data_IF_983360416837
#
_entry.id   IF_983360416837
#
_cell.length_a   1.000
_cell.length_b   1.000
_cell.length_c   1.000
_cell.angle_alpha   90.00
_cell.angle_beta   90.00
_cell.angle_gamma   90.00
#
_symmetry.space_group_name_H-M   'P 1'
#
loop_
_entity.id
_entity.type
_entity.pdbx_description
1 polymer ?
#
# COMPACT_ATOMS: atom_id res chain seq x y z
N UNK A 1 -61.85 39.77 -2.99
CA UNK A 1 -62.87 38.63 -3.44
C UNK A 1 -61.57 37.22 -3.96
N UNK A 2 -61.17 36.48 -3.51
CA UNK A 2 -60.65 35.33 -3.93
C UNK A 2 -61.12 34.62 -4.66
N UNK A 3 -61.05 34.44 -5.60
CA UNK A 3 -61.65 33.48 -6.91
C UNK A 3 -61.46 31.54 -6.47
N UNK A 4 -62.30 30.72 -6.08
CA UNK A 4 -61.90 29.55 -5.90
C UNK A 4 -61.61 28.86 -7.21
N UNK A 5 -60.73 28.46 -7.69
CA UNK A 5 -60.09 27.52 -8.62
C UNK A 5 -60.06 26.42 -8.74
N UNK A 6 -61.86 25.66 -9.21
CA UNK A 6 -62.19 24.69 -9.31
C UNK A 6 -61.35 23.39 -10.46
N UNK A 7 -60.13 23.24 -9.54
CA UNK A 7 -59.63 22.28 -10.56
C UNK A 7 -60.13 21.35 -10.89
N UNK A 8 -60.38 20.37 -12.70
CA UNK A 8 -61.05 19.19 -12.53
C UNK A 8 -60.00 18.04 -11.97
N UNK A 9 -61.10 16.95 -11.66
CA UNK A 9 -60.92 15.89 -11.23
C UNK A 9 -59.81 15.06 -12.33
N UNK A 10 -59.79 15.39 -13.38
CA UNK A 10 -58.92 14.77 -14.87
C UNK A 10 -57.60 15.67 -15.01
N UNK A 11 -57.52 17.25 -14.11
CA UNK A 11 -56.65 17.72 -14.13
C UNK A 11 -55.62 17.56 -13.05
N UNK A 12 -56.09 17.04 -12.31
CA UNK A 12 -55.27 16.70 -10.98
C UNK A 12 -54.70 15.01 -10.70
N UNK A 13 -55.45 14.21 -12.18
CA UNK A 13 -54.87 13.27 -12.45
C UNK A 13 -53.68 12.88 -13.01
N UNK A 14 -54.02 13.98 -14.33
CA UNK A 14 -52.63 14.43 -15.41
C UNK A 14 -51.74 15.04 -14.60
N UNK A 15 -51.57 16.30 -13.19
CA UNK A 15 -50.84 16.10 -12.66
C UNK A 15 -49.64 15.13 -11.88
N UNK A 16 -50.73 14.48 -11.26
CA UNK A 16 -49.78 12.91 -10.77
C UNK A 16 -49.09 12.63 -11.45
N UNK A 17 -49.74 11.75 -12.86
CA UNK A 17 -48.88 11.35 -13.64
C UNK A 17 -47.51 11.93 -14.29
N UNK A 18 -47.49 13.11 -14.65
CA UNK A 18 -46.33 14.41 -14.68
C UNK A 18 -45.44 14.27 -13.70
N UNK A 19 -45.43 14.10 -13.02
CA UNK A 19 -44.66 14.32 -11.23
C UNK A 19 -43.97 12.70 -11.28
N UNK A 20 -44.68 11.26 -11.56
CA UNK A 20 -44.19 9.60 -11.72
C UNK A 20 -43.44 10.03 -12.49
N UNK A 21 -43.57 10.80 -13.90
CA UNK A 21 -42.30 10.81 -14.91
C UNK A 21 -41.32 11.59 -14.80
N UNK A 22 -41.01 12.13 -13.78
CA UNK A 22 -39.77 13.15 -13.59
C UNK A 22 -38.29 12.41 -13.00
N UNK A 23 -39.06 11.46 -11.81
CA UNK A 23 -37.88 10.76 -10.76
C UNK A 23 -37.73 9.70 -11.41
N UNK A 24 -37.21 9.42 -12.58
CA UNK A 24 -36.08 8.20 -13.09
C UNK A 24 -34.64 8.51 -12.77
N UNK A 25 -34.21 8.08 -11.92
CA UNK A 25 -32.82 7.69 -11.26
C UNK A 25 -32.48 7.10 -12.33
N UNK A 26 -31.70 7.56 -13.80
CA UNK A 26 -30.68 6.94 -14.46
C UNK A 26 -29.94 6.76 -13.73
N UNK A 27 -29.18 5.48 -13.91
CA UNK A 27 -27.77 4.84 -12.77
C UNK A 27 -27.54 4.58 -14.34
N UNK A 28 -26.63 5.49 -14.68
CA UNK A 28 -25.47 5.19 -15.70
C UNK A 28 -24.05 4.75 -14.97
N UNK A 29 -23.73 3.26 -15.42
CA UNK A 29 -22.73 3.04 -14.95
C UNK A 29 -21.40 3.06 -15.80
N UNK A 30 -20.02 3.38 -15.91
CA UNK A 30 -19.10 3.45 -16.58
C UNK A 30 -18.39 2.19 -16.81
N UNK A 31 -18.42 1.60 -18.03
CA UNK A 31 -18.22 -0.15 -18.53
C UNK A 31 -16.82 0.55 -19.28
N UNK A 32 -15.93 -0.28 -19.45
CA UNK A 32 -14.77 -0.37 -20.23
C UNK A 32 -15.22 -1.12 -21.45
N UNK A 33 -14.99 -1.16 -23.20
CA UNK A 33 -15.57 -1.91 -24.35
C UNK A 33 -13.92 -2.84 -24.18
N UNK A 34 -14.05 -4.03 -24.24
CA UNK A 34 -13.31 -4.99 -23.89
C UNK A 34 -12.47 -5.27 -25.63
N UNK A 35 -13.51 -4.39 -26.70
CA UNK A 35 -12.88 -4.66 -28.11
C UNK A 35 -11.37 -3.97 -28.13
N UNK A 36 -11.64 -3.07 -27.46
CA UNK A 36 -10.45 -2.17 -27.35
C UNK A 36 -8.70 -2.49 -27.23
N UNK A 37 -8.88 -4.27 -26.49
CA UNK A 37 -7.73 -5.15 -26.16
C UNK A 37 -7.15 -6.35 -26.15
N UNK A 38 -8.44 -6.98 -27.09
CA UNK A 38 -8.58 -7.83 -27.70
C UNK A 38 -7.25 -8.09 -28.82
N UNK A 39 -6.63 -7.43 -29.44
CA UNK A 39 -6.38 -7.54 -30.96
C UNK A 39 -4.56 -7.17 -30.33
N UNK A 40 -4.27 -6.93 -28.62
CA UNK A 40 -3.06 -6.44 -28.64
C UNK A 40 -1.72 -8.07 -28.49
N UNK A 41 -2.06 -9.11 -28.75
CA UNK A 41 -1.51 -10.13 -28.88
C UNK A 41 -2.42 -11.18 -29.58
N UNK A 42 -2.85 -10.88 -30.52
CA UNK A 42 -3.55 -11.97 -31.11
C UNK A 42 -4.18 -13.07 -30.41
N UNK A 43 -4.19 -12.89 -29.40
CA UNK A 43 -5.22 -13.57 -28.57
C UNK A 43 -6.69 -13.18 -28.60
N UNK A 44 -8.01 -13.94 -29.28
CA UNK A 44 -9.23 -13.76 -29.30
C UNK A 44 -9.62 -13.91 -27.88
N UNK A 45 -9.47 -13.23 -27.03
CA UNK A 45 -9.88 -13.65 -25.50
C UNK A 45 -9.96 -12.42 -25.12
N UNK A 46 -11.32 -12.35 -24.60
CA UNK A 46 -11.58 -10.81 -24.09
C UNK A 46 -11.34 -10.76 -22.43
N UNK A 47 -10.70 -9.78 -22.54
CA UNK A 47 -10.23 -9.60 -20.70
C UNK A 47 -11.75 -9.31 -20.22
N UNK A 48 -11.40 -9.67 -19.01
CA UNK A 48 -12.94 -9.14 -17.92
C UNK A 48 -12.09 -8.12 -17.20
N UNK A 49 -12.59 -7.03 -17.45
CA UNK A 49 -12.25 -5.69 -16.99
C UNK A 49 -13.32 -5.13 -16.12
N UNK A 50 -14.40 -5.66 -15.40
CA UNK A 50 -15.19 -5.69 -14.46
C UNK A 50 -14.22 -4.78 -13.12
N UNK A 51 -13.06 -5.23 -12.79
CA UNK A 51 -12.25 -5.04 -11.40
C UNK A 51 -11.84 -3.13 -11.72
N UNK A 52 -12.24 -2.27 -13.02
CA UNK A 52 -12.03 -1.36 -13.49
C UNK A 52 -12.96 -0.29 -13.79
N UNK A 53 -14.55 -0.93 -13.27
CA UNK A 53 -15.14 -0.49 -13.83
C UNK A 53 -15.97 0.34 -12.45
N UNK A 54 -15.39 -0.05 -11.30
CA UNK A 54 -15.48 0.51 -10.21
C UNK A 54 -14.69 1.92 -9.98
N UNK A 55 -14.76 3.08 -9.32
CA UNK A 55 -14.27 4.18 -9.15
C UNK A 55 -12.97 3.71 -7.81
N UNK A 56 -11.88 4.13 -8.87
CA UNK A 56 -10.42 3.73 -7.63
C UNK A 56 -10.08 2.35 -7.33
N UNK A 57 -10.88 1.16 -8.23
CA UNK A 57 -10.47 0.09 -8.01
C UNK A 57 -9.33 -0.74 -8.93
N UNK A 58 -8.59 -1.71 -8.35
CA UNK A 58 -7.62 -2.38 -9.39
C UNK A 58 -7.51 -3.78 -9.43
N UNK A 59 -7.50 -4.84 -10.12
CA UNK A 59 -7.31 -6.11 -10.42
C UNK A 59 -6.40 -6.48 -9.17
N UNK A 60 -6.82 -7.75 -8.70
CA UNK A 60 -5.99 -8.29 -8.04
C UNK A 60 -4.31 -8.89 -8.34
N UNK A 61 -3.63 -9.31 -8.30
CA UNK A 61 -1.87 -9.43 -8.51
C UNK A 61 -1.12 -9.00 -8.03
N UNK A 62 0.22 -9.37 -8.68
CA UNK A 62 1.51 -8.60 -8.03
C UNK A 62 2.30 -7.32 -8.32
N UNK A 63 2.45 -6.61 -7.49
CA UNK A 63 2.56 -5.04 -7.38
C UNK A 63 4.02 -4.90 -6.86
N UNK A 64 4.77 -4.49 -7.57
CA UNK A 64 5.72 -3.49 -7.32
C UNK A 64 5.79 -2.32 -6.33
N UNK A 65 5.65 -2.57 -5.04
CA UNK A 65 5.36 -1.23 -4.40
C UNK A 65 6.68 -1.10 -3.45
N UNK A 66 6.70 0.23 -2.75
CA UNK A 66 7.47 0.47 -1.94
C UNK A 66 6.40 0.43 -0.52
N UNK A 67 7.10 0.14 0.70
CA UNK A 67 6.43 -0.80 1.43
C UNK A 67 7.04 0.47 2.83
N UNK A 68 5.78 1.10 3.21
CA UNK A 68 6.04 2.32 4.24
C UNK A 68 5.68 2.37 5.40
N UNK A 69 6.32 2.15 6.77
CA UNK A 69 5.57 1.60 8.23
C UNK A 69 5.76 3.11 8.73
N UNK A 70 4.60 3.51 9.50
CA UNK A 70 4.67 4.73 9.90
C UNK A 70 5.41 5.51 9.16
N UNK A 71 4.98 6.09 7.91
CA UNK A 71 5.77 7.11 6.90
C UNK A 71 7.43 6.59 6.66
N UNK A 72 7.79 6.09 6.89
CA UNK A 72 9.65 5.67 7.14
C UNK A 72 9.47 4.38 5.75
N UNK A 73 10.25 4.80 4.65
CA UNK A 73 10.25 3.21 3.95
C UNK A 73 11.19 2.15 4.25
N UNK A 74 10.40 1.25 4.51
CA UNK A 74 11.02 -0.06 5.04
C UNK A 74 11.80 -1.17 3.81
N UNK A 75 11.43 -0.98 2.54
CA UNK A 75 11.44 -1.87 1.46
C UNK A 75 10.32 -1.38 0.35
N UNK A 76 10.93 -2.31 -0.78
CA UNK A 76 10.78 -1.63 -1.93
C UNK A 76 10.91 -3.35 -3.06
N UNK A 77 9.41 -4.21 -2.97
CA UNK A 77 9.29 -5.41 -3.16
C UNK A 77 7.92 -5.87 -4.40
N UNK A 78 7.96 -6.84 -4.80
CA UNK A 78 6.34 -7.23 -5.49
C UNK A 78 6.07 -7.63 -4.25
N UNK A 79 4.40 -7.32 -4.64
CA UNK A 79 3.56 -7.35 -3.23
C UNK A 79 2.19 -8.48 -4.02
N UNK A 80 1.76 -9.93 -3.51
CA UNK A 80 0.69 -10.52 -3.55
C UNK A 80 -0.29 -9.32 -3.31
N UNK A 81 -1.10 -8.99 -3.78
CA UNK A 81 -2.64 -7.96 -3.27
C UNK A 81 -4.60 -8.90 -3.98
N UNK A 82 -4.65 -9.24 -3.11
CA UNK A 82 -6.19 -10.10 -3.37
C UNK A 82 -7.07 -8.83 -2.55
N UNK A 83 -8.25 -9.33 -3.59
CA UNK A 83 -9.76 -8.82 -3.61
C UNK A 83 -10.55 -8.98 -2.47
N UNK A 84 -11.44 -8.10 -1.93
CA UNK A 84 -12.63 -8.53 -0.62
C UNK A 84 -12.84 -9.68 -1.46
N UNK A 85 -13.61 -9.40 -2.53
CA UNK A 85 -14.19 -10.64 -3.68
C UNK A 85 -14.03 -12.03 -3.44
N UNK A 86 -12.58 -11.53 -3.39
CA UNK A 86 -11.95 -12.92 -3.86
C UNK A 86 -11.73 -13.78 -2.19
N UNK A 87 -11.34 -13.02 -1.18
CA UNK A 87 -11.59 -12.96 0.35
C UNK A 87 -13.12 -12.85 1.08
N UNK A 88 -14.06 -13.08 0.37
CA UNK A 88 -15.45 -13.60 0.55
C UNK A 88 -15.43 -14.29 1.68
N UNK A 89 -14.44 -14.54 2.97
CA UNK A 89 -14.37 -15.83 3.88
C UNK A 89 -13.21 -15.28 4.52
N UNK A 90 -13.86 -14.25 5.60
CA UNK A 90 -13.64 -14.46 6.92
C UNK A 90 -12.96 -12.98 8.34
N UNK A 91 -12.58 -12.01 7.40
CA UNK A 91 -12.37 -10.65 8.65
C UNK A 91 -12.55 -9.19 8.19
N UNK A 92 -13.50 -8.89 6.93
CA UNK A 92 -13.64 -7.37 6.64
C UNK A 92 -15.13 -7.17 7.26
N UNK A 93 -15.22 -6.73 8.07
CA UNK A 93 -16.48 -6.11 9.02
C UNK A 93 -16.46 -4.44 8.14
N UNK A 94 -16.58 -4.20 7.06
CA UNK A 94 -16.80 -3.32 6.29
C UNK A 94 -17.53 -3.47 4.85
N UNK A 95 -19.18 -3.28 5.60
CA UNK A 95 -19.94 -3.49 4.03
C UNK A 95 -19.88 -2.22 3.46
N UNK A 96 -18.76 -1.55 2.91
CA UNK A 96 -18.80 -0.71 1.63
C UNK A 96 -18.35 -1.19 0.55
N UNK A 97 -18.85 -0.50 -0.91
CA UNK A 97 -19.05 -1.19 -1.69
C UNK A 97 -17.37 -0.66 -2.70
N UNK A 98 -16.37 -0.12 -2.17
CA UNK A 98 -15.28 -0.34 -2.59
C UNK A 98 -14.22 -1.78 -2.85
N UNK A 99 -13.94 -2.04 -3.55
CA UNK A 99 -13.00 -3.38 -4.04
C UNK A 99 -12.09 -2.71 -3.81
N UNK A 100 -11.22 -2.99 -2.22
CA UNK A 100 -10.20 -2.81 -2.03
C UNK A 100 -9.12 -3.87 -1.93
N UNK A 101 -7.66 -3.70 -2.63
CA UNK A 101 -6.61 -4.52 -2.55
C UNK A 101 -5.95 -4.82 -0.75
N UNK A 102 -6.22 -5.96 -0.56
CA UNK A 102 -5.27 -6.34 0.17
C UNK A 102 -3.89 -7.00 0.01
N UNK A 103 -2.67 -6.30 0.79
CA UNK A 103 -1.02 -6.79 0.52
C UNK A 103 -0.82 -8.11 1.69
N UNK A 104 -0.63 -9.17 0.95
CA UNK A 104 -0.11 -10.84 1.42
C UNK A 104 1.17 -10.43 1.83
N UNK A 105 1.51 -10.24 3.21
CA UNK A 105 2.54 -9.75 4.15
C UNK A 105 2.70 -10.92 5.16
N UNK A 106 3.86 -11.67 4.91
CA UNK A 106 4.25 -12.84 6.07
C UNK A 106 4.41 -12.07 7.42
N UNK A 107 4.68 -13.42 8.54
CA UNK A 107 4.56 -12.64 9.67
C UNK A 107 6.48 -12.37 9.63
N UNK A 108 7.08 -13.10 9.20
CA UNK A 108 8.18 -12.86 9.30
C UNK A 108 9.19 -11.65 8.45
N UNK A 109 8.17 -10.86 7.40
CA UNK A 109 8.19 -10.11 6.88
C UNK A 109 8.06 -8.94 7.46
N UNK A 110 6.67 -8.69 8.36
CA UNK A 110 6.23 -7.88 8.95
C UNK A 110 7.22 -7.52 10.31
N UNK A 111 8.23 -8.86 10.91
CA UNK A 111 9.17 -8.72 12.20
C UNK A 111 10.47 -8.38 11.54
N UNK A 112 10.46 -8.62 10.43
CA UNK A 112 11.82 -7.78 10.04
C UNK A 112 11.64 -6.38 9.43
N UNK A 113 10.33 -5.69 9.05
CA UNK A 113 10.33 -4.43 9.20
C UNK A 113 10.35 -3.74 10.90
N UNK A 114 10.48 -4.36 11.92
CA UNK A 114 10.66 -3.92 13.30
C UNK A 114 9.14 -4.15 14.09
N UNK A 115 8.42 -4.73 13.39
CA UNK A 115 6.83 -4.98 13.80
C UNK A 115 7.09 -6.26 15.13
N UNK A 116 6.76 -6.11 15.88
CA UNK A 116 6.89 -7.00 17.31
C UNK A 116 5.57 -7.91 17.26
N UNK A 117 5.30 -8.95 16.17
CA UNK A 117 4.36 -9.67 15.83
C UNK A 117 4.04 -10.53 16.75
N UNK A 118 5.44 -10.73 17.85
CA UNK A 118 5.27 -11.85 19.09
C UNK A 118 4.01 -11.16 20.23
N UNK A 119 4.45 -9.45 19.94
CA UNK A 119 4.09 -9.32 21.53
C UNK A 119 2.60 -9.10 20.76
N UNK A 120 2.27 -8.90 20.08
CA UNK A 120 0.68 -8.89 19.48
C UNK A 120 -0.59 -10.07 19.75
N UNK A 121 -1.33 -10.42 20.63
CA UNK A 121 -1.88 -11.18 20.99
C UNK A 121 -2.83 -11.80 19.62
N UNK A 122 -3.68 -10.15 19.31
CA UNK A 122 -4.63 -10.23 18.82
C UNK A 122 -4.40 -10.92 16.85
N UNK A 123 -2.96 -10.62 16.33
CA UNK A 123 -2.64 -11.03 15.25
C UNK A 123 -2.77 -12.66 14.53
N UNK A 124 -3.88 -12.21 13.42
CA UNK A 124 -4.10 -13.15 13.18
C UNK A 124 -3.47 -13.57 11.53
N UNK A 125 -3.63 -14.51 10.87
CA UNK A 125 -2.83 -15.25 9.25
C UNK A 125 -3.75 -15.89 8.63
N UNK A 126 -3.71 -15.58 7.23
CA UNK A 126 -4.92 -16.33 6.80
C UNK A 126 -3.83 -17.57 6.09
N UNK A 127 -5.07 -18.95 5.92
CA UNK A 127 -4.42 -20.19 5.20
C UNK A 127 -3.28 -20.20 4.37
N UNK A 128 -3.45 -18.52 3.77
CA UNK A 128 -2.21 -18.81 2.77
C UNK A 128 -0.74 -18.03 3.40
N UNK A 129 -0.76 -17.51 5.26
CA UNK A 129 0.27 -17.08 5.56
C UNK A 129 0.39 -15.98 5.60
N UNK A 130 -0.81 -15.08 5.06
CA UNK A 130 -0.89 -13.76 4.66
C UNK A 130 -1.04 -13.48 6.41
N UNK A 131 -0.76 -12.42 7.00
CA UNK A 131 -1.05 -11.33 7.94
C UNK A 131 -1.99 -10.39 7.81
N UNK A 132 -3.59 -10.32 8.48
CA UNK A 132 -4.77 -9.90 8.44
C UNK A 132 -4.01 -8.11 9.48
N UNK A 133 -3.99 -7.39 8.48
CA UNK A 133 -3.33 -6.10 9.21
C UNK A 133 -4.39 -5.68 10.14
N UNK A 134 -5.84 -5.98 9.74
CA UNK A 134 -6.82 -5.33 10.68
C UNK A 134 -7.28 -5.80 11.75
N UNK A 135 -6.55 -6.99 12.25
CA UNK A 135 -6.56 -7.52 13.27
C UNK A 135 -5.48 -7.15 14.18
N UNK A 136 -4.97 -5.95 14.35
CA UNK A 136 -4.03 -5.22 15.18
C UNK A 136 -4.67 -3.95 15.61
N UNK A 137 -5.02 -3.96 16.64
CA UNK A 137 -6.00 -2.50 16.99
C UNK A 137 -5.19 -1.34 16.46
N UNK A 138 -6.17 -0.31 16.30
CA UNK A 138 -5.76 0.94 15.46
C UNK A 138 -4.18 0.18 14.49
N UNK A 139 -4.38 -0.23 13.62
CA UNK A 139 -3.77 -0.04 12.47
C UNK A 139 -4.55 -0.21 11.19
N UNK A 140 -3.80 0.39 10.15
CA UNK A 140 -4.24 0.80 8.94
C UNK A 140 -3.42 0.45 7.67
N UNK A 141 -4.10 0.43 7.16
CA UNK A 141 -3.10 -0.37 5.76
C UNK A 141 -4.07 0.70 4.68
N UNK A 142 -3.06 1.17 3.48
CA UNK A 142 -3.64 2.12 2.68
C UNK A 142 -2.67 1.78 1.12
N UNK A 143 -3.36 1.34 -0.22
CA UNK A 143 -2.68 0.95 -0.97
C UNK A 143 -2.80 2.16 -2.30
N UNK A 144 -1.87 3.21 -2.60
CA UNK A 144 -1.89 3.88 -3.57
C UNK A 144 -1.19 3.68 -4.51
N UNK A 145 -2.21 2.98 -5.35
CA UNK A 145 -1.68 2.31 -6.69
C UNK A 145 -1.32 3.48 -7.66
N UNK A 146 -1.40 4.57 -7.69
CA UNK A 146 -0.93 5.42 -8.51
C UNK A 146 0.66 5.98 -8.38
N UNK A 147 0.85 5.98 -7.07
CA UNK A 147 2.15 5.96 -6.63
C UNK A 147 3.11 4.75 -6.69
N UNK A 148 2.90 3.37 -6.26
CA UNK A 148 3.24 2.12 -5.66
C UNK A 148 3.56 2.08 -4.46
N UNK A 149 2.90 2.95 -3.67
CA UNK A 149 3.21 2.73 -2.14
C UNK A 149 2.11 1.76 -1.27
N UNK A 150 2.59 1.17 -0.43
CA UNK A 150 1.79 0.19 0.52
C UNK A 150 2.27 1.18 1.96
N UNK A 151 1.12 2.11 2.45
CA UNK A 151 1.19 2.51 3.54
C UNK A 151 0.86 1.60 4.86
N UNK A 152 1.74 0.99 5.93
CA UNK A 152 0.48 0.84 6.94
C UNK A 152 1.01 1.72 8.16
N UNK A 153 -0.01 2.39 8.57
CA UNK A 153 0.14 2.54 9.91
C UNK A 153 -0.14 2.18 11.07
N UNK A 154 0.91 1.72 12.16
CA UNK A 154 0.84 0.64 13.53
C UNK A 154 1.71 1.64 14.58
N UNK A 155 0.34 0.96 15.85
CA UNK A 155 0.98 1.72 16.91
C UNK A 155 2.13 1.70 17.36
N UNK A 156 2.89 2.26 17.97
CA UNK A 156 4.32 2.40 18.77
C UNK A 156 4.47 1.52 19.53
N UNK A 157 3.48 0.93 20.21
CA UNK A 157 3.52 -0.42 21.14
C UNK A 157 3.92 -1.71 20.20
N UNK A 158 3.25 -1.68 19.28
CA UNK A 158 3.97 -2.88 18.36
C UNK A 158 5.21 -3.11 17.62
N UNK A 159 5.43 -1.73 17.47
CA UNK A 159 6.90 -1.08 16.62
C UNK A 159 8.16 -1.65 17.79
N UNK A 160 8.88 -2.29 17.57
CA UNK A 160 10.48 -2.01 18.14
C UNK A 160 11.08 -1.08 18.01
N UNK A 161 11.43 -0.66 19.20
CA UNK A 161 12.31 0.64 19.45
C UNK A 161 13.96 0.16 19.01
N UNK A 162 14.23 0.51 17.48
CA UNK A 162 15.25 0.70 17.45
C UNK A 162 15.91 2.14 18.11
N UNK A 163 16.64 2.34 18.33
CA UNK A 163 17.31 3.34 19.01
C UNK A 163 17.93 4.21 17.52
N UNK A 164 18.15 5.55 17.40
CA UNK A 164 18.55 6.00 16.54
C UNK A 164 19.96 5.54 16.34
N UNK A 165 20.56 5.06 15.12
CA UNK A 165 22.14 4.42 15.04
C UNK A 165 22.06 3.03 15.31
N UNK A 166 20.95 2.50 15.52
CA UNK A 166 20.60 1.15 15.61
C UNK A 166 21.10 0.28 14.03
N UNK A 167 21.80 -0.96 14.18
CA UNK A 167 22.00 -1.69 12.95
C UNK A 167 21.87 -3.34 13.40
N UNK A 168 20.88 -3.79 13.13
CA UNK A 168 21.08 -5.58 13.13
C UNK A 168 22.10 -6.30 13.45
N UNK A 169 22.72 -6.73 14.42
CA UNK A 169 23.47 -7.76 14.16
C UNK A 169 23.59 -8.84 12.89
N UNK A 170 22.60 -9.08 12.37
CA UNK A 170 22.25 -9.91 10.99
C UNK A 170 22.50 -9.15 10.07
N UNK A 171 22.67 -7.77 10.14
CA UNK A 171 23.40 -6.80 8.52
C UNK A 171 24.97 -6.88 8.87
N UNK A 172 25.88 -7.16 10.35
CA UNK A 172 27.33 -7.47 10.26
C UNK A 172 27.24 -7.96 8.97
N UNK A 173 28.54 -7.82 8.55
CA UNK A 173 29.61 -8.58 7.71
C UNK A 173 30.96 -8.87 8.57
N UNK A 174 30.67 -10.28 8.62
CA UNK A 174 32.55 -10.46 9.13
C UNK A 174 33.06 -10.13 8.07
N UNK A 175 33.46 -10.29 7.17
CA UNK A 175 34.22 -9.58 5.82
C UNK A 175 34.86 -11.25 5.64
N UNK A 176 35.76 -10.86 4.75
CA UNK A 176 36.63 -12.17 4.09
C UNK A 176 37.86 -12.25 4.78
N UNK A 177 38.32 -13.69 4.84
CA UNK A 177 39.79 -14.21 5.38
C UNK A 177 40.79 -13.09 4.44
N UNK A 178 41.20 -12.89 4.98
CA UNK A 178 42.66 -12.15 4.67
C UNK A 178 43.83 -12.13 5.20
N UNK A 179 45.07 -12.20 4.93
CA UNK A 179 46.36 -11.58 5.37
C UNK A 179 46.50 -10.08 4.51
N UNK A 180 46.86 -9.57 5.59
CA UNK A 180 47.39 -7.69 5.27
C UNK A 180 48.53 -7.18 6.05
N UNK A 181 49.53 -6.68 5.09
CA UNK A 181 50.56 -6.17 4.99
C UNK A 181 50.84 -4.45 5.51
N UNK A 182 50.76 -3.47 5.86
CA UNK A 182 51.08 -2.32 5.52
C UNK A 182 52.25 -1.40 5.95
N UNK A 183 53.03 -1.31 5.23
CA UNK A 183 54.79 -0.64 5.55
C UNK A 183 54.91 0.49 5.41
N UNK A 184 54.91 1.47 6.17
CA UNK A 184 55.25 2.95 5.53
C UNK A 184 56.54 3.56 6.82
N UNK A 185 57.35 3.95 5.78
CA UNK A 185 59.11 4.43 6.12
C UNK A 185 59.20 5.88 5.82
N UNK A 186 58.86 6.56 7.34
CA UNK A 186 59.25 8.23 6.49
C UNK A 186 60.53 8.90 7.27
N UNK A 187 61.33 9.56 6.47
CA UNK A 187 62.29 9.94 6.90
C UNK A 187 62.45 11.32 6.60
N UNK A 188 63.37 12.23 7.32
CA UNK A 188 63.20 13.83 6.98
C UNK A 188 64.71 14.13 7.75
N UNK A 189 65.59 14.61 6.80
CA UNK A 189 66.84 15.12 7.38
C UNK A 189 67.13 16.62 7.18
N UNK A 190 67.25 16.86 8.83
CA UNK A 190 67.47 18.33 8.81
C UNK A 190 68.68 19.04 8.88
N UNK A 191 69.23 19.60 7.76
CA UNK A 191 70.94 19.92 8.11
C UNK A 191 71.16 20.97 9.09
N UNK A 192 72.09 21.06 9.59
CA UNK A 192 72.27 22.38 11.19
C UNK A 192 72.08 23.60 10.51
N UNK A 193 71.36 24.39 11.02
CA UNK A 193 71.41 25.66 10.67
C UNK A 193 72.69 26.39 11.24
N UNK A 194 73.65 26.70 10.24
CA UNK A 194 75.11 27.35 10.63
C UNK A 194 74.61 28.50 11.44
N UNK A 195 74.58 28.14 12.80
CA UNK A 195 74.61 29.96 13.14
C UNK A 195 75.93 30.11 14.06
N UNK A 196 76.51 30.95 13.62
CA UNK A 196 78.19 31.01 14.03
C UNK A 196 78.97 30.93 15.60
N UNK A 197 80.07 30.68 15.50
CA UNK A 197 81.06 31.41 16.45
C UNK A 197 82.39 31.60 16.02
N UNK A 198 82.25 33.07 15.81
CA UNK A 198 83.76 33.65 15.55
C UNK A 198 84.89 33.54 16.47
N UNK A 199 86.46 33.18 15.72
CA UNK A 199 87.09 33.38 16.86
C UNK A 199 88.22 34.13 15.92
#
# INVERSE_FOLDING_TARGET
MIKKFKLSPCCLALISIGVLAISSELYAREFFNPAFLTDLNGSDVSPDLSAFEVANSQAPGKYRVDIIINGTVVDTKDVDFFSTAEQKASYLNEAGEELKLYPCLSTEELSGYGIKVKAISSLKTNANGCVIISSIPEASVDFNFNLQKLELSVPQAAVSSTVRGYVSPDEFDNGINAFYLNYRYNGTVIPPKNQCMNK
#
